data_IF_515519074139
#
_entry.id   IF_515519074139
#
_cell.length_a   1.000
_cell.length_b   1.000
_cell.length_c   1.000
_cell.angle_alpha   90.00
_cell.angle_beta   90.00
_cell.angle_gamma   90.00
#
_symmetry.space_group_name_H-M   'P 1'
#
loop_
_entity.id
_entity.type
_entity.pdbx_description
1 polymer ?
#
# COMPACT_ATOMS: atom_id res chain seq x y z
N UNK A 1 -16.73 27.33 -7.71
CA UNK A 1 -15.33 27.74 -7.57
C UNK A 1 -14.56 26.81 -8.11
N UNK A 2 -13.66 27.13 -8.72
CA UNK A 2 -12.44 26.80 -9.02
C UNK A 2 -11.33 26.42 -8.30
N UNK A 3 -11.06 24.92 -8.59
CA UNK A 3 -9.18 24.66 -8.00
C UNK A 3 -8.50 25.52 -8.77
N UNK A 4 -8.08 26.54 -8.25
CA UNK A 4 -7.04 27.43 -9.19
C UNK A 4 -6.10 27.55 -8.35
N UNK A 5 -5.09 27.80 -8.61
CA UNK A 5 -3.57 28.65 -7.84
C UNK A 5 -3.75 28.64 -6.37
N UNK A 6 -5.07 29.44 -5.69
CA UNK A 6 -5.10 30.12 -4.81
C UNK A 6 -5.46 28.65 -3.96
N UNK A 7 -6.48 27.69 -4.18
CA UNK A 7 -6.41 26.60 -3.73
C UNK A 7 -5.27 25.31 -3.44
N UNK A 8 -4.71 25.46 -4.69
CA UNK A 8 -3.34 24.46 -4.48
C UNK A 8 -2.41 25.19 -3.98
N UNK A 9 -2.30 26.09 -3.48
CA UNK A 9 -1.46 27.19 -2.73
C UNK A 9 -1.48 26.65 -0.73
N UNK A 10 -3.23 27.00 -0.91
CA UNK A 10 -3.57 26.79 0.36
C UNK A 10 -3.54 25.13 0.85
N UNK A 11 -3.72 24.18 0.14
CA UNK A 11 -3.37 23.10 0.15
C UNK A 11 -1.67 22.65 0.29
N UNK A 12 -0.53 23.05 -0.32
CA UNK A 12 0.56 22.88 -0.15
C UNK A 12 1.20 23.43 1.02
N UNK A 13 0.16 24.77 1.89
CA UNK A 13 0.45 25.22 2.90
C UNK A 13 -0.12 24.81 4.00
N UNK A 14 -1.28 23.69 3.77
CA UNK A 14 -2.01 23.19 5.04
C UNK A 14 -1.16 22.49 5.82
N UNK A 15 -1.54 22.18 6.57
CA UNK A 15 -0.96 21.20 8.17
C UNK A 15 -1.23 19.54 7.69
N UNK A 16 0.07 19.26 7.62
CA UNK A 16 -0.39 17.51 6.89
C UNK A 16 -1.52 16.80 7.93
N UNK A 17 -2.01 15.73 7.44
CA UNK A 17 -2.72 15.20 8.39
C UNK A 17 -1.91 13.56 8.52
N UNK A 18 -1.88 13.26 9.72
CA UNK A 18 -1.08 12.04 10.45
C UNK A 18 -0.63 11.03 9.15
N UNK A 19 -2.58 10.60 8.54
CA UNK A 19 -2.31 9.70 6.94
C UNK A 19 -1.16 10.29 6.29
N UNK A 20 -1.09 11.30 5.71
CA UNK A 20 -0.34 11.86 4.61
C UNK A 20 1.08 11.61 4.96
N UNK A 21 1.77 12.24 6.08
CA UNK A 21 2.95 11.65 7.08
C UNK A 21 3.24 10.66 7.06
N UNK A 22 2.26 9.87 7.36
CA UNK A 22 2.11 7.84 7.35
C UNK A 22 3.02 7.61 6.30
N UNK A 23 2.03 7.79 5.24
CA UNK A 23 2.14 7.52 3.86
C UNK A 23 3.28 7.72 2.85
N UNK A 24 3.89 9.57 3.78
CA UNK A 24 5.04 9.53 2.83
C UNK A 24 6.30 8.87 3.39
N UNK A 25 6.16 8.56 4.76
CA UNK A 25 7.28 7.20 5.72
C UNK A 25 7.18 6.00 4.46
N UNK A 26 5.95 5.84 4.42
CA UNK A 26 6.19 4.45 3.89
C UNK A 26 6.70 3.95 2.81
N UNK A 27 6.51 5.32 1.81
CA UNK A 27 6.98 5.49 0.29
C UNK A 27 8.52 5.19 0.49
N UNK A 28 9.28 6.13 1.66
CA UNK A 28 10.57 5.99 1.41
C UNK A 28 11.58 4.52 2.25
N UNK A 29 10.47 3.55 2.59
CA UNK A 29 10.78 2.88 3.42
C UNK A 29 10.70 1.17 3.13
N UNK A 30 9.14 1.27 2.37
CA UNK A 30 8.84 -0.05 2.49
C UNK A 30 10.32 0.04 1.05
N UNK A 31 10.60 -1.27 0.93
CA UNK A 31 11.51 -1.67 -0.29
C UNK A 31 10.45 -2.52 -1.64
N UNK A 32 10.11 -0.97 -2.36
CA UNK A 32 8.91 -1.43 -3.59
C UNK A 32 9.64 -2.67 -4.34
N UNK A 33 10.93 -2.64 -4.60
CA UNK A 33 11.30 -2.67 -5.91
C UNK A 33 11.42 -4.18 -5.86
N UNK A 34 12.03 -4.81 -4.38
CA UNK A 34 12.04 -6.08 -4.12
C UNK A 34 11.05 -6.57 -3.73
N UNK A 35 9.88 -6.21 -3.22
CA UNK A 35 8.89 -6.60 -2.99
C UNK A 35 7.98 -7.08 -4.14
N UNK A 36 8.06 -6.45 -5.75
CA UNK A 36 7.28 -6.48 -6.36
C UNK A 36 8.36 -7.68 -7.21
N UNK A 37 9.58 -7.87 -7.15
CA UNK A 37 10.58 -8.51 -7.79
C UNK A 37 9.77 -10.36 -7.12
N UNK A 38 9.66 -10.31 -5.91
CA UNK A 38 8.80 -11.50 -4.98
C UNK A 38 8.26 -11.75 -5.61
N UNK A 39 6.58 -11.08 -6.03
CA UNK A 39 5.78 -11.62 -6.62
C UNK A 39 5.10 -11.61 -7.66
N UNK A 40 6.11 -10.95 -9.04
CA UNK A 40 5.69 -10.89 -10.40
C UNK A 40 5.90 -12.50 -10.83
N UNK A 41 6.69 -13.34 -10.79
CA UNK A 41 6.57 -14.68 -11.18
C UNK A 41 4.99 -15.21 -10.73
N UNK A 42 4.65 -14.84 -10.20
CA UNK A 42 3.20 -15.67 -9.73
C UNK A 42 1.95 -14.68 -10.07
N UNK A 43 2.13 -13.20 -10.32
CA UNK A 43 1.17 -12.26 -10.71
C UNK A 43 0.90 -12.63 -12.35
N UNK A 44 -0.49 -12.48 -12.55
CA UNK A 44 -0.99 -12.91 -13.98
C UNK A 44 -0.71 -11.56 -15.08
N UNK A 45 -0.03 -11.99 -16.32
CA UNK A 45 0.50 -11.05 -17.23
C UNK A 45 -0.58 -10.08 -18.11
N UNK A 46 0.11 -9.40 -18.62
CA UNK A 46 -0.82 -8.49 -18.89
C UNK A 46 -0.79 -9.04 -20.32
N UNK A 47 -1.80 -8.97 -21.36
CA UNK A 47 -1.89 -8.72 -22.87
C UNK A 47 -2.49 -10.74 -22.97
N UNK A 48 -3.14 -11.03 -21.56
CA UNK A 48 -3.63 -12.42 -21.79
C UNK A 48 -5.06 -11.66 -22.20
N UNK A 49 -5.93 -12.75 -23.05
CA UNK A 49 -7.51 -12.89 -23.19
C UNK A 49 -8.29 -12.51 -22.32
N UNK A 50 -9.14 -11.72 -22.04
CA UNK A 50 -10.07 -11.58 -21.18
C UNK A 50 -10.41 -10.01 -20.41
N UNK A 51 -9.92 -10.03 -18.87
CA UNK A 51 -9.85 -8.24 -18.27
C UNK A 51 -8.44 -8.63 -17.80
N UNK A 52 -7.85 -7.35 -18.12
CA UNK A 52 -6.28 -7.46 -17.75
C UNK A 52 -6.54 -7.12 -16.61
N UNK A 53 -5.47 -7.35 -15.64
CA UNK A 53 -4.81 -7.56 -14.35
C UNK A 53 -4.83 -5.88 -14.00
N UNK A 54 -5.19 -5.39 -12.96
CA UNK A 54 -4.71 -4.36 -12.35
C UNK A 54 -2.54 -4.53 -12.28
N UNK A 55 -2.20 -3.38 -12.00
CA UNK A 55 -0.68 -3.22 -12.18
C UNK A 55 -0.41 -3.52 -10.82
N UNK A 56 0.84 -4.60 -10.68
CA UNK A 56 0.75 -5.10 -9.58
C UNK A 56 1.45 -4.57 -8.58
N UNK A 57 2.35 -3.30 -8.92
CA UNK A 57 2.37 -2.12 -7.79
C UNK A 57 1.08 -1.52 -7.18
N UNK A 58 0.57 -1.49 -7.38
CA UNK A 58 -1.27 -1.26 -7.40
C UNK A 58 -1.85 -1.88 -6.23
N UNK A 59 -1.73 -3.33 -6.64
CA UNK A 59 -2.41 -4.02 -5.79
C UNK A 59 -1.46 -4.31 -4.75
N UNK A 60 -0.24 -4.32 -3.98
CA UNK A 60 0.42 -4.32 -3.63
C UNK A 60 0.40 -3.02 -2.40
N UNK A 61 0.20 -2.04 -3.16
CA UNK A 61 0.07 -1.06 -2.14
C UNK A 61 -1.20 -0.75 -1.73
N UNK A 62 -2.20 -1.55 -1.60
CA UNK A 62 -3.79 -1.37 -1.68
C UNK A 62 -3.28 -2.85 0.09
N UNK A 63 -2.92 -3.42 -0.59
CA UNK A 63 -2.74 -4.69 0.38
C UNK A 63 -2.14 -4.11 1.55
N UNK A 64 -1.24 -3.51 1.69
CA UNK A 64 -0.42 -2.61 2.47
C UNK A 64 -1.54 -2.18 3.44
N UNK A 65 -2.35 -1.13 2.07
CA UNK A 65 -3.35 -0.14 3.63
C UNK A 65 -4.22 -0.79 3.84
N UNK A 66 -4.49 -2.11 3.29
CA UNK A 66 -5.27 -2.93 4.47
C UNK A 66 -5.03 -3.63 5.48
N UNK A 67 -3.75 -3.44 5.54
CA UNK A 67 -3.20 -4.22 6.68
C UNK A 67 -2.90 -3.44 7.55
N UNK A 68 -2.17 -1.78 6.85
CA UNK A 68 -2.09 -0.68 7.74
C UNK A 68 -3.32 -0.30 8.75
N UNK A 69 -4.31 0.26 7.88
CA UNK A 69 -5.80 0.52 8.29
C UNK A 69 -6.52 -0.42 8.70
N UNK A 70 -6.36 -1.70 8.68
CA UNK A 70 -7.27 -2.99 9.50
C UNK A 70 -8.52 -2.64 8.78
N UNK A 71 -8.59 -2.47 7.24
CA UNK A 71 -10.13 -2.67 6.57
C UNK A 71 -9.92 -4.21 5.73
N UNK A 72 -11.17 -4.61 5.76
CA UNK A 72 -11.61 -5.60 4.95
C UNK A 72 -11.67 -5.58 3.84
N UNK A 73 -12.00 -6.43 2.78
CA UNK A 73 -12.00 -6.19 1.31
C UNK A 73 -13.49 -5.18 1.57
N UNK A 74 -14.71 -5.06 1.69
CA UNK A 74 -15.45 -4.48 1.20
C UNK A 74 -14.93 -2.87 1.81
N UNK A 75 -14.31 -3.01 2.82
CA UNK A 75 -13.71 -1.35 3.72
C UNK A 75 -13.21 -0.70 2.60
N UNK A 76 -11.60 -1.72 2.37
CA UNK A 76 -10.51 -1.38 1.18
C UNK A 76 -11.23 -1.06 0.07
N UNK A 77 -12.55 -1.30 -0.60
CA UNK A 77 -13.30 -0.60 -1.93
C UNK A 77 -13.73 0.60 -1.75
N UNK A 78 -14.57 0.36 -0.39
CA UNK A 78 -15.22 1.72 0.00
C UNK A 78 -13.92 2.88 -0.02
N UNK A 79 -12.96 2.89 0.73
CA UNK A 79 -12.31 3.57 0.88
C UNK A 79 -10.94 4.36 -0.43
N UNK A 80 -11.17 3.52 -1.60
CA UNK A 80 -10.46 3.92 -2.45
C UNK A 80 -11.38 4.92 -3.19
N UNK A 81 -12.89 4.85 -3.09
CA UNK A 81 -14.09 5.68 -3.50
C UNK A 81 -14.23 6.91 -2.51
N UNK A 82 -13.49 6.63 -1.66
CA UNK A 82 -13.81 7.99 -0.75
C UNK A 82 -12.56 8.67 -0.40
N UNK A 83 -11.62 8.03 -0.21
CA UNK A 83 -10.21 8.77 -0.10
C UNK A 83 -9.31 9.17 -1.27
N UNK A 84 -9.26 10.05 -1.28
CA UNK A 84 -8.62 10.50 -2.62
C UNK A 84 -6.58 10.17 -2.32
N UNK A 85 -7.13 10.61 -1.00
CA UNK A 85 -5.27 10.32 -0.77
C UNK A 85 -4.52 8.89 -0.79
N UNK A 86 -6.04 7.90 -0.73
CA UNK A 86 -5.38 6.38 -0.89
C UNK A 86 -5.02 5.94 -2.53
N UNK A 87 -6.25 6.44 -3.11
CA UNK A 87 -5.98 6.78 -4.53
C UNK A 87 -4.56 7.00 -5.02
N UNK A 88 -4.45 8.03 -4.90
CA UNK A 88 -2.92 8.57 -5.00
C UNK A 88 -1.98 7.65 -4.61
N UNK A 89 -1.82 7.10 -3.32
CA UNK A 89 -0.79 6.69 -2.75
C UNK A 89 -0.75 5.36 -3.85
N UNK A 90 -1.77 4.33 -4.13
CA UNK A 90 -1.61 3.37 -5.08
C UNK A 90 -2.11 3.62 -6.21
N UNK A 91 -1.76 4.99 -7.10
CA UNK A 91 -1.64 5.04 -8.14
C UNK A 91 -2.71 4.92 -9.33
N UNK A 92 -4.36 5.19 -8.25
CA UNK A 92 -5.54 5.08 -9.26
C UNK A 92 -5.83 6.51 -9.66
N UNK A 93 -6.97 6.56 -10.13
CA UNK A 93 -7.78 7.81 -10.32
C UNK A 93 -9.21 7.80 -10.66
N UNK A 94 -9.95 7.81 -10.16
CA UNK A 94 -11.15 7.81 -9.74
C UNK A 94 -12.16 7.88 -11.27
N UNK A 95 -11.85 9.24 -11.71
CA UNK A 95 -12.13 9.84 -12.77
C UNK A 95 -11.57 8.76 -14.04
N UNK A 96 -10.48 8.07 -14.48
CA UNK A 96 -10.16 7.33 -15.19
C UNK A 96 -10.51 5.80 -15.21
N UNK A 97 -9.76 5.82 -14.06
CA UNK A 97 -9.74 3.94 -13.85
C UNK A 97 -10.87 3.89 -13.39
N UNK A 98 -10.98 2.02 -13.07
CA UNK A 98 -11.83 1.40 -12.42
C UNK A 98 -11.20 1.09 -11.31
N UNK A 99 -12.28 1.21 -9.89
CA UNK A 99 -11.27 0.66 -8.92
C UNK A 99 -11.06 -0.56 -8.50
N UNK A 100 -10.91 -1.22 -8.41
CA UNK A 100 -10.60 -2.19 -7.74
C UNK A 100 -11.65 -3.10 -6.61
N UNK A 101 -12.43 -4.01 -7.09
CA UNK A 101 -13.74 -4.39 -5.96
C UNK A 101 -13.45 -5.51 -5.33
N UNK A 102 -13.66 -5.54 -4.02
CA UNK A 102 -13.60 -6.49 -2.90
C UNK A 102 -12.91 -8.03 -3.45
N UNK A 103 -13.68 -8.69 -4.31
CA UNK A 103 -13.48 -9.83 -5.10
C UNK A 103 -12.08 -9.76 -5.59
N UNK A 104 -11.72 -8.35 -6.59
CA UNK A 104 -10.43 -8.01 -7.10
C UNK A 104 -9.51 -8.79 -5.91
N UNK A 105 -9.55 -7.77 -4.95
CA UNK A 105 -8.88 -7.61 -3.61
C UNK A 105 -8.36 -8.86 -2.82
N UNK A 106 -9.51 -9.56 -2.55
CA UNK A 106 -9.86 -10.88 -2.15
C UNK A 106 -8.64 -11.64 -2.72
N UNK A 107 -8.81 -11.69 -4.12
CA UNK A 107 -8.03 -12.61 -5.17
C UNK A 107 -6.68 -12.70 -5.03
N UNK A 108 -6.13 -11.37 -4.87
CA UNK A 108 -4.73 -11.08 -4.45
C UNK A 108 -4.12 -11.59 -3.48
N UNK A 109 -4.83 -11.21 -2.36
CA UNK A 109 -4.79 -11.53 -0.93
C UNK A 109 -4.54 -13.55 -1.10
N UNK A 110 -5.47 -14.11 -1.51
CA UNK A 110 -5.43 -15.28 -1.86
C UNK A 110 -4.27 -16.01 -2.58
N UNK A 111 -3.81 -14.79 -3.57
CA UNK A 111 -2.54 -14.91 -4.47
C UNK A 111 -1.27 -15.23 -3.43
N UNK A 112 -0.92 -14.38 -2.64
CA UNK A 112 -0.25 -13.85 -2.22
C UNK A 112 -0.10 -15.36 -0.73
N UNK A 113 -0.95 -15.77 -0.23
CA UNK A 113 -1.66 -17.23 0.31
C UNK A 113 -0.85 -18.29 -0.14
N UNK A 114 -1.24 -18.36 -1.38
CA UNK A 114 -1.21 -19.64 -2.38
C UNK A 114 0.72 -19.72 -2.28
N UNK A 115 1.47 -19.06 -2.58
CA UNK A 115 2.73 -18.98 -2.72
C UNK A 115 3.58 -18.55 -1.57
N UNK A 116 3.13 -18.67 -0.38
CA UNK A 116 3.35 -18.00 0.95
C UNK A 116 4.20 -16.70 0.91
N UNK A 117 3.67 -15.79 0.05
CA UNK A 117 4.84 -14.54 -0.09
C UNK A 117 4.43 -13.53 1.17
N UNK A 118 3.25 -13.67 2.17
CA UNK A 118 3.48 -12.57 3.04
C UNK A 118 4.85 -12.58 4.21
N UNK A 119 4.72 -14.37 4.32
CA UNK A 119 6.07 -14.01 5.49
C UNK A 119 7.41 -13.32 4.66
N UNK A 120 7.57 -13.80 3.22
CA UNK A 120 8.40 -13.29 2.35
C UNK A 120 8.61 -12.13 2.35
N UNK A 121 7.45 -11.31 2.13
CA UNK A 121 7.11 -9.77 2.21
C UNK A 121 7.85 -9.27 3.76
N UNK A 122 7.08 -9.84 4.56
CA UNK A 122 7.81 -9.08 5.90
C UNK A 122 9.44 -9.42 5.71
N UNK A 123 9.76 -11.18 5.74
CA UNK A 123 11.28 -10.92 6.00
C UNK A 123 12.34 -9.72 5.37
N UNK A 124 11.56 -9.60 3.99
CA UNK A 124 12.25 -8.84 2.69
C UNK A 124 12.23 -7.64 3.33
N UNK A 125 10.84 -6.85 4.04
CA UNK A 125 10.70 -5.61 4.45
C UNK A 125 11.62 -5.44 6.00
N UNK A 126 11.59 -6.51 7.10
CA UNK A 126 12.16 -6.64 7.63
C UNK A 126 13.91 -6.56 7.77
N UNK A 127 14.42 -7.48 6.64
CA UNK A 127 16.09 -7.01 6.32
C UNK A 127 15.99 -5.56 6.23
N UNK A 128 15.31 -5.04 5.57
CA UNK A 128 15.51 -3.54 4.76
C UNK A 128 15.74 -2.58 5.71
N UNK A 129 14.44 -2.40 6.81
CA UNK A 129 14.53 -2.00 7.81
C UNK A 129 15.82 -2.19 9.22
N UNK A 130 16.24 -3.54 9.42
CA UNK A 130 17.27 -3.80 10.05
C UNK A 130 18.61 -2.97 9.28
N UNK A 131 18.89 -2.93 7.83
CA UNK A 131 20.38 -2.45 7.08
C UNK A 131 20.29 -1.35 7.31
N UNK A 132 18.94 -0.49 7.67
CA UNK A 132 19.06 0.82 7.86
C UNK A 132 19.02 1.33 9.36
N UNK A 133 18.88 0.57 10.31
CA UNK A 133 18.88 0.97 11.52
C UNK A 133 17.64 1.22 11.66
N UNK A 134 16.55 0.76 11.59
CA UNK A 134 14.67 1.22 11.70
C UNK A 134 14.43 -0.07 13.05
N UNK A 135 14.90 -1.19 12.93
CA UNK A 135 14.50 -2.33 13.53
C UNK A 135 14.86 -2.75 14.88
N UNK A 136 16.40 -2.28 15.28
CA UNK A 136 16.92 -2.21 16.40
C UNK A 136 16.71 -1.44 17.45
N UNK A 137 16.55 -0.13 17.65
CA UNK A 137 16.53 1.07 18.29
C UNK A 137 14.77 1.46 17.94
N UNK A 138 14.33 1.69 18.72
CA UNK A 138 12.79 2.34 18.45
C UNK A 138 13.39 2.92 19.92
N UNK A 139 13.99 3.98 19.43
CA UNK A 139 14.59 5.21 20.14
C UNK A 139 13.65 6.04 19.78
N UNK A 140 12.57 6.33 18.72
CA UNK A 140 11.69 7.30 18.31
C UNK A 140 10.33 6.67 18.41
N UNK A 141 9.16 7.23 18.21
CA UNK A 141 7.65 6.65 17.96
C UNK A 141 7.77 6.52 16.74
N UNK A 142 8.41 7.01 15.61
CA UNK A 142 8.00 7.19 14.53
C UNK A 142 8.71 5.74 14.28
N UNK A 143 9.59 5.23 15.18
CA UNK A 143 10.16 3.68 14.63
C UNK A 143 9.46 2.72 15.80
N UNK A 144 8.84 2.82 16.47
CA UNK A 144 8.28 1.88 17.17
C UNK A 144 7.01 1.96 16.53
N UNK A 145 5.95 2.55 15.94
CA UNK A 145 4.79 2.69 15.07
C UNK A 145 5.35 1.84 13.71
N UNK A 146 6.28 2.40 13.13
CA UNK A 146 6.23 1.43 11.68
C UNK A 146 6.71 -0.04 12.29
N UNK A 147 6.96 -0.23 12.99
CA UNK A 147 7.33 -1.79 13.30
C UNK A 147 6.74 -2.66 13.66
N UNK A 148 5.64 -1.94 14.73
CA UNK A 148 4.44 -2.55 15.09
C UNK A 148 3.48 -2.32 14.44
N UNK A 149 3.57 -1.42 12.93
CA UNK A 149 2.58 -1.84 11.76
C UNK A 149 2.89 -3.17 10.93
N UNK A 150 3.94 -3.04 10.81
CA UNK A 150 4.47 -4.24 9.61
C UNK A 150 4.34 -5.05 10.47
N UNK A 151 4.37 -5.55 11.86
CA UNK A 151 4.61 -6.95 12.26
C UNK A 151 2.80 -7.33 12.22
N UNK A 152 1.96 -6.33 12.81
CA UNK A 152 0.43 -6.77 12.76
C UNK A 152 0.15 -7.31 10.94
N UNK A 153 0.52 -6.31 10.36
CA UNK A 153 0.02 -6.78 8.38
C UNK A 153 1.11 -8.43 8.67
N UNK A 154 1.81 -8.82 9.37
CA UNK A 154 2.35 -10.17 9.46
C UNK A 154 1.50 -11.29 9.94
N UNK A 155 0.88 -10.84 11.01
CA UNK A 155 0.14 -11.54 11.70
C UNK A 155 -1.17 -11.54 11.16
N UNK A 156 -1.84 -11.05 9.98
CA UNK A 156 -3.28 -11.09 9.48
C UNK A 156 -3.30 -11.33 8.32
N UNK A 157 -2.14 -12.07 7.75
CA UNK A 157 -1.77 -12.74 6.54
C UNK A 157 -1.76 -14.60 6.64
#
# INVERSE_FOLDING_TARGET
MQLTFGDAEGLGQRKRTRKEIFLAEMEQVVPWQALLALIEPHYPKLGRPGRQPYPLATMLRIHFLQQWYALSDPGMEEALYDMALFREFVGLDAGEDNLPDESTILRFRHLLEAHNLSSQILATVNATLAAKGLLLKSGTVVDATLIATLTSAARTS
#
